data_IF_191375521364
#
_entry.id   IF_191375521364
#
_cell.length_a   1.000
_cell.length_b   1.000
_cell.length_c   1.000
_cell.angle_alpha   90.00
_cell.angle_beta   90.00
_cell.angle_gamma   90.00
#
_symmetry.space_group_name_H-M   'P 1'
#
loop_
_entity.id
_entity.type
_entity.pdbx_description
1 polymer ?
#
# COMPACT_ATOMS: atom_id res chain seq x y z
N UNK A 1 10.39 -13.46 -12.52
CA UNK A 1 10.73 -14.68 -11.95
C UNK A 1 9.46 -15.01 -10.49
N UNK A 2 9.16 -15.96 -10.62
CA UNK A 2 8.50 -16.68 -9.42
C UNK A 2 8.77 -16.80 -7.91
N UNK A 3 10.23 -17.44 -8.51
CA UNK A 3 11.24 -17.56 -7.08
C UNK A 3 11.11 -16.13 -5.92
N UNK A 4 11.48 -15.13 -6.92
CA UNK A 4 11.78 -13.85 -6.16
C UNK A 4 10.43 -13.25 -5.53
N UNK A 5 8.91 -13.64 -6.39
CA UNK A 5 7.70 -13.87 -5.86
C UNK A 5 7.59 -14.28 -4.47
N UNK A 6 7.79 -15.65 -4.38
CA UNK A 6 8.10 -16.30 -3.91
C UNK A 6 8.90 -16.00 -2.42
N UNK A 7 9.97 -15.78 -2.58
CA UNK A 7 10.96 -15.17 -1.09
C UNK A 7 10.42 -13.46 -0.84
N UNK A 8 10.19 -12.77 -1.32
CA UNK A 8 8.93 -11.54 -1.11
C UNK A 8 7.65 -11.75 -0.80
N UNK A 9 7.24 -13.14 -1.08
CA UNK A 9 5.66 -13.40 -0.44
C UNK A 9 6.12 -13.84 0.92
N UNK A 10 7.25 -14.51 1.21
CA UNK A 10 6.92 -15.22 2.46
C UNK A 10 8.49 -15.96 2.71
N UNK A 11 9.17 -16.57 1.78
CA UNK A 11 10.06 -17.89 1.72
C UNK A 11 11.54 -16.71 2.64
N UNK A 12 11.44 -15.33 2.15
CA UNK A 12 12.76 -14.32 2.12
C UNK A 12 12.74 -15.10 3.84
N UNK A 13 11.61 -14.66 4.52
CA UNK A 13 11.47 -14.89 6.09
C UNK A 13 12.09 -16.46 6.79
N UNK A 14 11.00 -17.54 5.72
CA UNK A 14 11.37 -19.03 6.41
C UNK A 14 12.69 -19.26 6.28
N UNK A 15 13.96 -18.48 5.28
CA UNK A 15 15.18 -19.30 4.82
C UNK A 15 16.20 -18.15 6.14
N UNK A 16 15.85 -16.74 6.05
CA UNK A 16 16.49 -16.28 7.31
C UNK A 16 16.72 -16.48 8.61
N UNK A 17 15.25 -16.87 9.21
CA UNK A 17 15.02 -17.13 10.78
C UNK A 17 15.91 -18.23 10.68
N UNK A 18 15.91 -19.46 10.46
CA UNK A 18 17.28 -20.34 10.97
C UNK A 18 18.55 -20.74 10.75
N UNK A 19 18.75 -19.17 9.72
CA UNK A 19 20.47 -18.58 9.39
C UNK A 19 20.74 -17.78 10.64
N UNK A 20 19.27 -17.32 10.97
CA UNK A 20 20.24 -15.98 11.86
C UNK A 20 20.59 -16.76 13.32
N UNK A 21 19.41 -17.47 14.05
CA UNK A 21 19.44 -18.72 15.00
C UNK A 21 20.37 -19.71 14.77
N UNK A 22 20.98 -20.27 13.79
CA UNK A 22 22.39 -20.71 13.63
C UNK A 22 23.70 -19.98 13.77
N UNK A 23 23.65 -18.58 13.00
CA UNK A 23 24.43 -18.06 13.29
C UNK A 23 24.89 -17.65 14.89
N UNK A 24 23.71 -17.08 15.66
CA UNK A 24 23.86 -16.94 17.08
C UNK A 24 24.47 -17.76 17.95
N UNK A 25 24.07 -19.20 17.68
CA UNK A 25 24.53 -20.53 17.85
C UNK A 25 26.31 -21.13 17.83
N UNK A 26 26.27 -20.26 16.57
CA UNK A 26 28.19 -20.62 16.51
C UNK A 26 28.51 -19.29 17.12
N UNK A 27 28.50 -17.84 17.23
CA UNK A 27 28.74 -17.07 17.70
C UNK A 27 28.82 -16.97 19.30
N UNK A 28 27.76 -17.25 19.95
CA UNK A 28 27.35 -17.25 21.20
C UNK A 28 27.66 -18.70 22.43
N UNK A 29 27.90 -19.63 21.51
CA UNK A 29 28.03 -21.27 21.99
C UNK A 29 26.78 -22.12 22.16
N UNK A 30 25.12 -21.01 22.28
CA UNK A 30 24.00 -21.33 22.94
C UNK A 30 23.07 -20.87 21.86
N UNK A 31 21.61 -20.82 21.38
CA UNK A 31 20.22 -20.51 20.81
C UNK A 31 20.02 -19.23 21.59
N UNK A 32 19.36 -18.36 20.96
CA UNK A 32 18.80 -17.22 21.61
C UNK A 32 17.85 -17.88 22.39
N UNK A 33 17.94 -16.83 23.74
CA UNK A 33 16.69 -17.67 24.65
C UNK A 33 15.21 -16.66 24.47
N UNK A 34 14.77 -16.08 23.72
CA UNK A 34 14.19 -15.11 23.00
C UNK A 34 14.18 -14.80 21.57
N UNK A 35 13.40 -14.55 21.14
CA UNK A 35 13.69 -14.12 19.54
C UNK A 35 12.14 -13.31 19.52
N UNK A 36 12.28 -12.29 18.59
CA UNK A 36 11.53 -10.98 18.56
C UNK A 36 11.65 -10.34 16.96
N UNK A 37 10.48 -10.48 16.22
CA UNK A 37 10.31 -9.86 14.91
C UNK A 37 9.33 -8.77 14.44
N UNK A 38 10.50 -7.96 14.29
CA UNK A 38 9.23 -6.38 14.43
C UNK A 38 10.02 -5.74 13.16
N UNK A 39 9.11 -4.64 12.70
CA UNK A 39 9.50 -3.87 11.40
C UNK A 39 8.41 -3.21 11.23
N UNK A 40 8.65 -2.21 10.62
CA UNK A 40 7.66 -0.54 9.89
C UNK A 40 7.74 -0.72 8.45
N UNK A 41 6.38 -0.38 8.04
CA UNK A 41 6.17 -0.27 6.24
C UNK A 41 6.19 -1.71 5.74
N UNK A 42 7.16 -1.85 4.74
CA UNK A 42 7.69 -3.78 4.67
C UNK A 42 7.89 -4.16 5.49
N UNK A 43 8.71 -3.96 6.33
CA UNK A 43 9.44 -4.95 7.53
C UNK A 43 7.68 -5.01 8.52
N UNK A 44 6.76 -4.22 8.94
CA UNK A 44 5.19 -4.73 9.26
C UNK A 44 5.04 -5.70 8.62
N UNK A 45 5.09 -5.48 6.86
CA UNK A 45 4.76 -6.83 5.80
C UNK A 45 4.81 -8.04 6.47
N UNK A 46 6.51 -7.84 6.29
CA UNK A 46 7.21 -9.61 6.87
C UNK A 46 6.82 -9.59 8.19
N UNK A 47 6.50 -9.18 9.44
CA UNK A 47 6.10 -9.64 10.23
C UNK A 47 4.84 -10.21 10.46
N UNK A 48 3.73 -9.54 9.75
CA UNK A 48 2.76 -10.25 9.77
C UNK A 48 2.78 -11.65 9.15
N UNK A 49 3.70 -11.31 7.86
CA UNK A 49 4.01 -13.02 7.80
C UNK A 49 4.73 -14.22 8.08
N UNK A 50 5.67 -13.30 9.78
CA UNK A 50 6.30 -14.11 10.23
C UNK A 50 5.19 -14.67 11.45
N UNK A 51 4.25 -13.73 11.67
CA UNK A 51 3.37 -14.15 12.88
C UNK A 51 2.52 -14.84 12.30
N UNK A 52 1.57 -15.49 10.95
CA UNK A 52 1.21 -16.18 10.24
C UNK A 52 1.56 -17.63 9.92
N UNK A 53 2.72 -17.50 9.47
CA UNK A 53 3.32 -18.79 8.84
C UNK A 53 4.35 -19.41 10.19
N UNK A 54 4.88 -18.55 11.02
CA UNK A 54 6.12 -18.94 11.35
C UNK A 54 6.14 -18.79 12.77
N UNK A 55 4.94 -18.67 13.47
CA UNK A 55 4.71 -17.87 14.44
C UNK A 55 5.59 -18.55 15.59
N UNK A 56 5.76 -20.38 15.50
CA UNK A 56 6.61 -21.21 16.14
C UNK A 56 7.66 -20.64 16.59
N UNK A 57 8.69 -19.61 15.78
CA UNK A 57 9.81 -19.33 15.67
C UNK A 57 9.74 -18.01 16.58
N UNK A 58 9.13 -17.62 16.71
CA UNK A 58 9.25 -16.20 18.08
C UNK A 58 8.96 -16.45 18.89
N UNK A 59 8.90 -15.52 19.93
CA UNK A 59 8.45 -15.16 21.22
C UNK A 59 7.52 -14.06 21.52
N UNK A 60 7.78 -13.59 20.30
CA UNK A 60 6.87 -11.97 20.05
C UNK A 60 7.09 -11.40 18.61
N UNK A 61 6.06 -10.18 18.07
CA UNK A 61 5.72 -9.94 17.02
C UNK A 61 5.63 -8.41 17.25
N UNK A 62 5.94 -7.62 16.67
CA UNK A 62 6.19 -5.96 16.78
C UNK A 62 5.95 -5.66 14.92
N UNK A 63 4.26 -5.68 14.54
CA UNK A 63 3.94 -5.11 13.20
C UNK A 63 3.99 -3.42 13.18
N UNK A 64 4.67 -2.35 12.48
CA UNK A 64 4.32 -0.88 12.50
C UNK A 64 3.99 -0.85 11.26
N UNK A 65 3.08 -0.01 11.14
CA UNK A 65 2.42 0.70 10.03
C UNK A 65 2.37 -0.45 8.97
N UNK A 66 2.09 -1.57 8.78
CA UNK A 66 2.12 -2.94 7.72
C UNK A 66 1.46 -2.40 6.48
N UNK A 67 2.54 -2.76 5.70
CA UNK A 67 1.92 -2.87 3.94
C UNK A 67 1.22 -3.79 3.74
N UNK A 68 0.15 -3.62 4.23
CA UNK A 68 -1.41 -4.74 4.33
C UNK A 68 -2.08 -4.62 2.96
N UNK A 69 -2.73 -5.55 2.89
CA UNK A 69 -3.67 -5.28 1.43
C UNK A 69 -2.71 -4.81 -0.16
N UNK A 70 -1.34 -5.23 -0.22
CA UNK A 70 -1.15 -4.61 -1.35
C UNK A 70 -1.31 -4.92 -2.48
N UNK A 71 -1.68 -6.04 -3.05
CA UNK A 71 -2.46 -5.68 -4.58
C UNK A 71 -3.66 -4.84 -4.52
N UNK A 72 -4.45 -4.31 -3.43
CA UNK A 72 -5.61 -3.22 -3.56
C UNK A 72 -5.13 -2.07 -3.37
N UNK A 73 -3.93 -1.96 -2.69
CA UNK A 73 -2.85 -0.58 -2.40
C UNK A 73 -2.56 -0.22 -3.77
N UNK A 74 -1.66 -1.26 -4.64
CA UNK A 74 -0.62 -1.51 -5.87
C UNK A 74 -2.12 -0.73 -6.98
N UNK A 75 -2.52 -1.27 -7.03
CA UNK A 75 -4.17 -0.75 -7.94
C UNK A 75 -4.50 0.48 -8.00
N UNK A 76 -4.69 0.75 -6.52
CA UNK A 76 -4.65 2.39 -6.29
C UNK A 76 -3.84 3.34 -6.84
N UNK A 77 -2.61 2.89 -6.08
CA UNK A 77 -1.69 3.82 -6.54
C UNK A 77 -0.95 4.20 -8.07
N UNK A 78 -1.60 2.86 -8.65
CA UNK A 78 -1.45 3.02 -10.39
C UNK A 78 -2.65 3.36 -10.89
N UNK A 79 -3.99 3.59 -10.39
CA UNK A 79 -4.69 4.83 -10.62
C UNK A 79 -4.94 5.85 -10.41
N UNK A 80 -4.43 6.26 -9.32
CA UNK A 80 -4.02 7.55 -8.88
C UNK A 80 -3.01 7.77 -9.73
N UNK A 81 -1.74 7.83 -10.10
CA UNK A 81 -0.72 7.92 -10.97
C UNK A 81 -0.92 8.12 -12.50
N UNK A 82 -1.72 7.08 -13.42
CA UNK A 82 -2.50 7.70 -14.46
C UNK A 82 -3.42 8.90 -14.28
N UNK A 83 -4.06 8.72 -13.13
CA UNK A 83 -4.75 10.45 -12.91
C UNK A 83 -4.06 11.48 -13.25
N UNK A 84 -2.95 11.49 -12.32
CA UNK A 84 -1.50 12.39 -12.30
C UNK A 84 -1.48 12.93 -13.49
N UNK A 85 -0.83 11.41 -14.50
CA UNK A 85 -0.30 11.40 -15.45
C UNK A 85 -1.23 11.95 -16.64
N UNK A 86 -2.62 12.33 -16.80
CA UNK A 86 -3.19 12.72 -17.64
C UNK A 86 -3.56 13.91 -17.37
N UNK A 87 -2.76 15.18 -16.12
CA UNK A 87 -2.84 16.08 -16.04
C UNK A 87 -1.28 16.74 -15.87
N UNK A 88 -0.44 15.94 -16.56
CA UNK A 88 0.72 16.11 -16.62
C UNK A 88 0.77 17.04 -17.43
N UNK A 89 2.12 18.27 -17.35
CA UNK A 89 1.95 18.93 -18.88
C UNK A 89 3.46 18.58 -19.57
N UNK A 90 4.45 17.12 -19.05
CA UNK A 90 4.89 16.40 -19.52
C UNK A 90 4.51 15.20 -18.93
N UNK A 91 3.89 14.84 -19.93
CA UNK A 91 3.40 12.78 -20.45
C UNK A 91 4.71 11.87 -19.88
N UNK A 92 5.74 12.45 -19.65
CA UNK A 92 6.60 10.92 -19.36
C UNK A 92 6.97 11.61 -17.61
N UNK A 93 6.23 12.30 -16.86
CA UNK A 93 6.22 12.58 -15.51
C UNK A 93 5.39 13.25 -14.74
N UNK A 94 4.55 12.36 -14.42
CA UNK A 94 3.19 12.67 -13.53
C UNK A 94 3.37 13.90 -12.44
N UNK A 95 4.70 14.00 -12.12
CA UNK A 95 4.85 15.17 -10.74
C UNK A 95 4.42 16.63 -12.04
N UNK A 96 4.29 16.48 -12.85
CA UNK A 96 4.40 18.09 -13.67
C UNK A 96 2.58 18.35 -13.50
N UNK A 97 1.71 17.25 -13.55
CA UNK A 97 0.18 17.18 -13.12
C UNK A 97 -0.10 18.60 -12.17
N UNK A 98 0.71 18.70 -11.03
CA UNK A 98 0.49 19.42 -9.98
C UNK A 98 1.68 20.20 -9.95
N UNK A 99 1.57 21.54 -9.46
CA UNK A 99 3.17 22.28 -9.01
C UNK A 99 2.98 22.12 -7.17
N UNK A 100 3.93 22.03 -6.62
CA UNK A 100 3.72 21.86 -5.53
C UNK A 100 3.08 23.63 -4.53
N UNK A 101 3.27 24.60 -5.12
CA UNK A 101 2.29 25.69 -4.99
C UNK A 101 1.01 24.87 -4.95
N UNK A 102 0.18 24.07 -6.00
CA UNK A 102 -0.76 23.69 -5.90
C UNK A 102 -1.24 22.69 -4.93
N UNK A 103 -0.80 22.12 -4.55
CA UNK A 103 -0.23 20.78 -4.02
C UNK A 103 -0.27 21.59 -2.48
N UNK A 104 0.22 22.55 -2.40
CA UNK A 104 0.38 22.92 -0.88
C UNK A 104 -1.02 23.84 -0.44
N UNK A 105 -1.72 24.65 -1.24
CA UNK A 105 -2.96 24.68 -1.40
C UNK A 105 -4.04 23.92 -1.13
N UNK A 106 -4.15 22.70 -1.67
CA UNK A 106 -4.77 21.41 -1.45
C UNK A 106 -4.78 21.22 0.05
N UNK A 107 -3.80 20.72 0.57
CA UNK A 107 -3.15 20.72 1.51
C UNK A 107 -3.88 21.31 2.93
N UNK A 108 -3.77 22.83 2.27
CA UNK A 108 -3.74 23.85 3.62
C UNK A 108 -5.26 23.85 3.43
N UNK A 109 -6.48 23.61 2.01
CA UNK A 109 -7.75 23.83 2.63
C UNK A 109 -7.89 22.36 3.38
N UNK A 110 -7.33 20.71 3.42
CA UNK A 110 -8.14 19.51 3.99
C UNK A 110 -7.82 20.00 5.54
N UNK A 111 -6.54 20.83 5.83
CA UNK A 111 -6.11 21.30 7.06
C UNK A 111 -7.50 22.31 7.81
N UNK A 112 -7.61 23.01 6.58
CA UNK A 112 -8.46 24.24 7.32
C UNK A 112 -9.88 23.69 7.81
N UNK A 113 -10.15 22.52 6.98
CA UNK A 113 -11.98 22.08 7.14
C UNK A 113 -11.49 20.77 8.20
N UNK A 114 -10.51 19.78 8.19
CA UNK A 114 -10.50 18.53 8.79
C UNK A 114 -9.96 18.48 10.39
N UNK A 115 -8.63 20.06 10.45
CA UNK A 115 -7.76 19.66 11.78
C UNK A 115 -8.96 20.06 13.22
N UNK A 116 -9.89 20.34 13.41
CA UNK A 116 -10.65 20.38 14.22
C UNK A 116 -11.42 19.18 14.61
N UNK A 117 -11.24 18.40 13.45
CA UNK A 117 -12.31 17.37 13.90
C UNK A 117 -12.62 16.67 14.64
N UNK A 118 -11.49 16.07 15.10
CA UNK A 118 -10.80 14.75 15.95
C UNK A 118 -11.04 15.61 17.47
N UNK A 119 -11.12 17.19 17.68
CA UNK A 119 -10.89 17.81 18.96
C UNK A 119 -9.91 18.47 19.52
N UNK A 120 -8.70 18.25 18.61
CA UNK A 120 -7.63 19.43 18.28
C UNK A 120 -7.37 20.20 16.93
N UNK A 121 -7.20 21.11 17.27
CA UNK A 121 -6.22 21.84 16.04
C UNK A 121 -4.87 21.89 16.31
N UNK A 122 -4.31 21.01 15.96
CA UNK A 122 -2.97 20.85 15.97
C UNK A 122 -1.93 20.71 14.75
N UNK A 123 -2.72 20.62 13.83
CA UNK A 123 -1.76 19.65 12.44
C UNK A 123 -1.90 18.81 12.03
N UNK A 124 -2.56 17.73 12.63
CA UNK A 124 -2.54 16.37 12.65
C UNK A 124 -4.53 16.19 12.32
N UNK A 125 -4.83 15.39 11.60
CA UNK A 125 -5.82 14.92 10.63
C UNK A 125 -6.36 13.64 10.89
N UNK A 126 -7.01 12.71 12.90
CA UNK A 126 -6.94 11.52 13.34
C UNK A 126 -8.44 11.38 12.36
N UNK A 127 -9.61 11.75 12.61
CA UNK A 127 -10.72 11.73 12.45
C UNK A 127 -10.78 11.80 10.53
N UNK A 128 -10.39 10.73 10.22
CA UNK A 128 -10.57 10.71 8.10
C UNK A 128 -11.97 10.37 7.71
N UNK A 129 -13.00 9.91 8.98
CA UNK A 129 -13.93 9.58 8.15
C UNK A 129 -15.03 11.09 8.43
N UNK A 130 -14.65 11.39 9.46
CA UNK A 130 -15.34 12.77 9.55
C UNK A 130 -14.38 14.04 8.32
N UNK A 131 -13.28 13.60 8.21
CA UNK A 131 -12.35 14.87 7.02
C UNK A 131 -13.25 14.42 5.78
N UNK A 132 -13.41 13.08 5.33
CA UNK A 132 -14.07 12.32 4.47
C UNK A 132 -15.68 12.80 3.93
N UNK A 133 -16.02 12.84 4.89
CA UNK A 133 -17.75 13.68 5.12
C UNK A 133 -17.51 15.23 4.80
N UNK A 134 -16.98 15.70 5.62
CA UNK A 134 -17.08 17.35 5.20
C UNK A 134 -16.00 18.27 4.46
N UNK A 135 -15.30 17.56 3.98
CA UNK A 135 -14.16 18.08 3.03
C UNK A 135 -14.67 18.01 1.61
N UNK A 136 -15.29 18.65 0.59
CA UNK A 136 -14.95 18.65 -0.68
C UNK A 136 -13.99 19.68 -1.62
N UNK A 137 -13.11 19.00 -2.43
CA UNK A 137 -12.62 19.51 -3.16
C UNK A 137 -12.90 20.36 -4.23
N UNK A 138 -14.54 20.23 -4.47
CA UNK A 138 -15.23 20.93 -5.44
C UNK A 138 -15.93 22.53 -5.13
N UNK A 139 -15.90 22.56 -3.68
CA UNK A 139 -16.22 23.59 -2.74
C UNK A 139 -15.33 24.11 -2.20
N UNK A 140 -14.12 23.44 -1.78
CA UNK A 140 -13.34 23.92 -0.43
C UNK A 140 -11.99 24.00 -1.09
N UNK A 141 -11.12 23.32 -1.81
CA UNK A 141 -10.10 24.02 -2.58
C UNK A 141 -10.16 25.06 -3.51
N UNK A 142 -9.72 26.24 -3.60
CA UNK A 142 -9.93 27.68 -4.57
C UNK A 142 -9.52 27.39 -5.90
N UNK A 143 -10.14 28.28 -7.14
CA UNK A 143 -9.47 27.80 -8.79
C UNK A 143 -9.07 29.21 -9.03
N UNK A 144 -8.23 28.66 -9.68
CA UNK A 144 -7.82 30.15 -11.09
C UNK A 144 -8.80 30.26 -12.11
N UNK A 145 -9.60 31.41 -12.18
CA UNK A 145 -10.35 31.20 -13.64
C UNK A 145 -9.43 31.46 -14.61
N UNK A 146 -8.14 32.03 -14.80
CA UNK A 146 -7.59 31.68 -15.74
C UNK A 146 -6.41 30.69 -16.03
N UNK A 147 -6.21 30.37 -17.17
CA UNK A 147 -5.15 29.27 -17.72
C UNK A 147 -3.82 29.07 -16.02
N UNK A 148 -3.34 28.26 -15.88
CA UNK A 148 -2.38 27.89 -15.12
C UNK A 148 -1.34 28.80 -14.44
N UNK A 149 -1.66 29.26 -13.48
CA UNK A 149 -0.74 30.78 -12.98
C UNK A 149 0.45 29.99 -11.62
N UNK A 150 0.00 28.64 -11.81
CA UNK A 150 1.10 27.53 -10.93
C UNK A 150 0.39 27.79 -9.66
N UNK A 151 0.08 28.58 -9.29
CA UNK A 151 -0.53 29.07 -7.31
C UNK A 151 -1.86 28.23 -7.26
N UNK A 152 -2.37 28.23 -8.18
CA UNK A 152 -4.05 27.08 -8.09
C UNK A 152 -4.11 26.35 -8.84
N UNK A 153 -4.93 25.37 -8.83
CA UNK A 153 -5.51 24.67 -9.92
C UNK A 153 -6.49 25.20 -10.64
N UNK A 154 -6.43 24.78 -11.87
CA UNK A 154 -7.95 25.48 -12.47
C UNK A 154 -8.95 23.92 -12.66
N UNK A 155 -10.07 24.18 -13.11
CA UNK A 155 -10.81 23.44 -12.99
C UNK A 155 -10.39 22.26 -13.13
N UNK A 156 -9.96 21.74 -14.12
CA UNK A 156 -9.88 19.84 -14.57
C UNK A 156 -9.25 19.46 -13.69
N UNK A 157 -8.10 19.89 -12.73
CA UNK A 157 -7.06 19.65 -12.23
C UNK A 157 -7.93 19.34 -10.32
N UNK A 158 -8.56 20.34 -9.92
CA UNK A 158 -9.65 20.26 -8.97
C UNK A 158 -10.61 19.52 -9.14
N UNK A 159 -11.37 19.13 -10.28
CA UNK A 159 -12.33 17.82 -10.50
C UNK A 159 -11.67 16.43 -10.87
N UNK A 160 -10.15 16.88 -10.77
CA UNK A 160 -9.67 15.11 -10.76
C UNK A 160 -9.27 14.96 -9.48
N UNK A 161 -9.39 15.79 -8.41
CA UNK A 161 -8.66 15.71 -6.94
C UNK A 161 -9.21 14.69 -6.54
N UNK A 162 -10.81 14.37 -6.16
CA UNK A 162 -11.95 13.26 -6.02
C UNK A 162 -11.02 11.86 -5.99
N UNK A 163 -10.62 11.60 -6.67
CA UNK A 163 -10.48 10.40 -8.03
C UNK A 163 -9.16 9.59 -7.13
N UNK A 164 -7.80 10.15 -6.81
CA UNK A 164 -6.65 10.13 -5.91
C UNK A 164 -7.34 9.46 -4.29
N UNK A 165 -8.14 11.22 -4.54
CA UNK A 165 -8.25 11.02 -2.48
C UNK A 165 -9.83 9.89 -2.04
N UNK A 166 -10.71 9.78 -3.00
CA UNK A 166 -11.62 8.58 -2.44
C UNK A 166 -10.98 7.54 -3.05
N UNK A 167 -10.00 7.23 -3.42
CA UNK A 167 -9.07 5.73 -3.76
C UNK A 167 -10.44 4.96 -4.40
N UNK A 168 -10.44 3.58 -4.83
CA UNK A 168 -10.92 2.49 -6.01
C UNK A 168 -12.31 2.34 -5.12
N UNK A 169 -12.22 2.61 -3.60
CA UNK A 169 -13.73 2.12 -3.19
C UNK A 169 -14.86 2.88 -3.64
N UNK A 170 -14.91 3.52 -3.75
CA UNK A 170 -16.20 4.53 -5.43
C UNK A 170 -16.87 3.79 -6.37
N UNK A 171 -16.11 2.38 -6.65
CA UNK A 171 -17.24 1.82 -8.24
C UNK A 171 -17.87 0.66 -6.69
N UNK A 172 -19.38 0.96 -7.05
CA UNK A 172 -20.37 -0.46 -6.89
C UNK A 172 -19.89 -1.65 -6.99
N UNK A 173 -19.57 -2.60 -6.40
CA UNK A 173 -19.59 -4.26 -6.45
C UNK A 173 -20.75 -4.42 -7.56
N UNK A 174 -21.01 -4.10 -7.87
CA UNK A 174 -21.90 -4.32 -9.12
C UNK A 174 -21.63 -5.26 -10.52
N UNK A 175 -20.55 -5.14 -10.87
CA UNK A 175 -19.67 -5.84 -11.95
C UNK A 175 -18.59 -6.93 -11.76
N UNK A 176 -18.40 -7.34 -10.33
CA UNK A 176 -18.11 -8.47 -9.88
C UNK A 176 -18.54 -9.87 -10.42
N UNK A 177 -18.61 -10.23 -11.39
CA UNK A 177 -19.61 -11.57 -11.36
C UNK A 177 -18.72 -12.73 -10.08
N UNK A 178 -19.60 -13.51 -9.52
CA UNK A 178 -19.11 -14.10 -8.14
C UNK A 178 -18.36 -14.78 -9.22
N UNK A 179 -17.30 -15.03 -8.51
CA UNK A 179 -16.23 -16.11 -8.71
C UNK A 179 -16.48 -17.43 -8.87
N UNK A 180 -16.49 -17.93 -9.65
CA UNK A 180 -16.54 -19.85 -10.32
C UNK A 180 -16.60 -20.33 -9.38
N UNK A 181 -17.66 -21.31 -8.66
CA UNK A 181 -16.64 -22.21 -7.86
C UNK A 181 -16.00 -23.36 -7.99
N UNK A 182 -14.80 -22.94 -7.30
CA UNK A 182 -13.45 -24.13 -7.27
C UNK A 182 -14.22 -25.76 -7.34
N UNK A 183 -14.78 -25.73 -8.32
CA UNK A 183 -15.03 -27.35 -8.79
C UNK A 183 -14.45 -28.09 -9.71
N UNK A 184 -12.96 -27.82 -10.14
CA UNK A 184 -12.21 -28.57 -11.15
C UNK A 184 -11.16 -28.89 -10.61
N UNK A 185 -10.74 -29.82 -9.78
CA UNK A 185 -9.49 -30.97 -9.06
C UNK A 185 -8.74 -30.35 -10.61
N UNK A 186 -7.31 -29.90 -10.62
CA UNK A 186 -6.19 -29.99 -11.34
C UNK A 186 -5.80 -31.14 -11.67
N UNK A 187 -5.42 -31.30 -13.58
CA UNK A 187 -5.45 -32.06 -13.66
C UNK A 187 -3.91 -32.80 -12.83
N UNK A 188 -3.90 -34.00 -12.36
CA UNK A 188 -2.65 -34.59 -11.49
C UNK A 188 -1.09 -34.65 -12.86
N UNK A 189 -0.36 -33.56 -13.08
CA UNK A 189 0.63 -33.89 -13.38
C UNK A 189 1.18 -35.45 -13.47
N UNK A 190 0.84 -36.23 -14.55
CA UNK A 190 1.89 -37.63 -14.31
C UNK A 190 3.17 -37.55 -14.81
N UNK A 191 4.15 -37.74 -13.53
CA UNK A 191 5.51 -37.38 -13.28
C UNK A 191 5.83 -39.04 -14.18
N UNK A 192 6.47 -39.10 -15.63
CA UNK A 192 6.93 -40.09 -16.07
C UNK A 192 8.56 -40.54 -14.90
N UNK A 193 8.60 -41.30 -14.50
CA UNK A 193 9.66 -41.80 -13.88
C UNK A 193 10.85 -41.87 -15.11
N UNK A 194 11.99 -41.67 -15.05
CA UNK A 194 12.59 -41.91 -16.00
C UNK A 194 13.18 -43.54 -15.98
N UNK A 195 13.40 -44.13 -17.31
CA UNK A 195 14.06 -45.42 -17.18
C UNK A 195 15.18 -45.61 -16.54
N UNK A 196 15.14 -46.37 -15.48
CA UNK A 196 16.28 -46.89 -14.83
C UNK A 196 17.66 -47.84 -16.00
N UNK A 197 18.14 -47.30 -16.00
CA UNK A 197 19.75 -48.32 -16.77
C UNK A 197 20.77 -49.18 -15.99
N UNK A 198 20.60 -50.35 -16.77
CA UNK A 198 21.11 -51.90 -15.96
C UNK A 198 22.76 -51.53 -15.33
#
# INVERSE_FOLDING_TARGET
>A
DPQARLDYGYQAVAKLTPMAKATIQTAYGKGPDRSYFGGCSNGGRHTLVAASRYADQYDGFLAGDPGFRLPLAATANTASYQTYLSLATNPADASTGFTQAERQLVSNAVAAQCDALDGATDGLIQDTKACQAAFDPNRDVPTCAAARAGLCPNTTRRTSLPKPLSGLASRPRQDLQPARPRSQPLPRAHHTEPPRTP
#
